data_IF_027236820634
#
_entry.id   IF_027236820634
#
_cell.length_a   1.000
_cell.length_b   1.000
_cell.length_c   1.000
_cell.angle_alpha   90.00
_cell.angle_beta   90.00
_cell.angle_gamma   90.00
#
_symmetry.space_group_name_H-M   'P 1'
#
loop_
_entity.id
_entity.type
_entity.pdbx_description
1 polymer ?
#
# COMPACT_ATOMS: atom_id res chain seq x y z
N UNK A 1 16.10 1.79 9.75
CA UNK A 1 16.52 1.54 8.51
C UNK A 1 16.21 0.97 7.66
N UNK A 2 15.55 1.30 6.31
CA UNK A 2 15.61 -0.11 5.35
C UNK A 2 16.96 -0.75 4.86
N UNK A 3 17.53 -1.33 5.30
CA UNK A 3 19.41 -1.53 5.04
C UNK A 3 18.94 -1.87 3.28
N UNK A 4 18.03 -3.09 3.20
CA UNK A 4 18.41 -3.82 2.17
C UNK A 4 17.47 -2.86 0.46
N UNK A 5 16.90 -2.42 0.91
CA UNK A 5 16.20 -1.23 -0.36
C UNK A 5 17.35 -0.58 -0.57
N UNK A 6 18.08 0.23 0.00
CA UNK A 6 19.50 1.02 -0.18
C UNK A 6 20.03 0.22 -1.05
N UNK A 7 20.62 -1.40 -0.86
CA UNK A 7 21.34 -1.78 -1.53
C UNK A 7 20.78 -2.10 -3.25
N UNK A 8 19.70 -2.56 -2.88
CA UNK A 8 18.62 -2.23 -4.27
C UNK A 8 18.87 -1.08 -5.36
N UNK A 9 18.80 0.02 -4.46
CA UNK A 9 19.12 1.61 -5.29
C UNK A 9 18.24 1.18 -6.45
N UNK A 10 17.58 2.51 -7.13
CA UNK A 10 16.85 3.21 -7.53
C UNK A 10 16.48 3.19 -8.97
N UNK A 11 17.58 2.59 -9.98
CA UNK A 11 17.95 2.51 -11.16
C UNK A 11 16.79 1.95 -12.08
N UNK A 12 16.31 0.92 -11.22
CA UNK A 12 15.74 -0.22 -12.27
C UNK A 12 14.13 -0.48 -11.19
N UNK A 13 13.30 -1.08 -11.77
CA UNK A 13 12.20 -1.37 -11.21
C UNK A 13 12.33 -3.03 -10.92
N UNK A 14 12.11 -3.36 -9.63
CA UNK A 14 12.22 -5.18 -9.62
C UNK A 14 10.73 -5.51 -8.92
N UNK A 15 10.49 -6.73 -9.14
CA UNK A 15 9.86 -7.94 -8.94
C UNK A 15 9.70 -7.82 -6.86
N UNK A 16 8.57 -7.55 -6.64
CA UNK A 16 8.24 -8.06 -4.89
C UNK A 16 7.03 -8.80 -4.61
N UNK A 17 6.79 -9.14 -3.63
CA UNK A 17 5.86 -9.70 -3.12
C UNK A 17 5.34 -9.04 -1.69
N UNK A 18 3.73 -9.24 -1.15
CA UNK A 18 4.12 -8.48 -0.27
C UNK A 18 2.67 -9.02 0.43
N UNK A 19 2.24 -9.36 1.42
CA UNK A 19 0.61 -9.78 2.20
C UNK A 19 0.26 -8.55 2.60
N UNK A 20 -1.31 -8.86 2.09
CA UNK A 20 -2.19 -7.67 2.23
C UNK A 20 -2.38 -7.83 3.75
N UNK A 21 -2.57 -6.44 4.38
CA UNK A 21 -2.87 -6.50 5.70
C UNK A 21 -4.11 -5.75 6.24
N UNK A 22 -3.94 -4.55 5.53
CA UNK A 22 -5.47 -3.58 5.68
C UNK A 22 -5.30 -2.45 4.85
N UNK A 23 -6.49 -2.19 4.81
CA UNK A 23 -7.16 -0.79 3.90
C UNK A 23 -7.07 0.52 5.05
N UNK A 24 -6.58 1.63 4.08
CA UNK A 24 -6.76 2.79 5.08
C UNK A 24 -6.89 4.29 3.91
N UNK A 25 -6.81 5.34 4.87
CA UNK A 25 -6.56 6.94 3.71
C UNK A 25 -5.48 7.41 4.55
N UNK A 26 -5.02 8.57 3.66
CA UNK A 26 -4.51 9.52 4.18
C UNK A 26 -4.93 10.63 3.28
N UNK A 27 -5.11 12.17 4.36
CA UNK A 27 -5.38 13.32 3.74
C UNK A 27 -4.11 13.67 3.01
N UNK A 28 -4.51 14.24 1.69
CA UNK A 28 -3.17 14.97 0.50
C UNK A 28 -3.49 16.13 1.39
N UNK A 29 -4.14 17.28 2.01
CA UNK A 29 -3.71 18.11 2.52
C UNK A 29 -4.41 18.64 3.90
N UNK A 30 -4.07 19.80 4.61
CA UNK A 30 -3.72 20.02 5.96
C UNK A 30 -5.43 20.43 6.44
N UNK A 31 -5.95 21.18 5.70
CA UNK A 31 -7.65 20.91 6.10
C UNK A 31 -8.37 19.68 5.96
N UNK A 32 -7.68 18.85 5.89
CA UNK A 32 -8.37 17.58 5.68
C UNK A 32 -9.45 17.01 4.38
N UNK A 33 -9.57 17.74 3.70
CA UNK A 33 -10.14 18.15 2.68
C UNK A 33 -10.37 17.04 1.25
N UNK A 34 -9.03 16.25 1.36
CA UNK A 34 -8.73 15.50 0.02
C UNK A 34 -8.55 14.03 0.76
N UNK A 35 -8.99 13.41 0.87
CA UNK A 35 -8.56 12.00 1.84
C UNK A 35 -8.13 10.92 0.01
N UNK A 36 -7.09 9.84 0.41
CA UNK A 36 -6.33 9.39 -0.97
C UNK A 36 -6.76 7.90 -0.13
N UNK A 37 -7.34 6.90 -0.96
CA UNK A 37 -7.51 5.45 -0.11
C UNK A 37 -5.42 4.71 -0.30
N UNK A 38 -5.54 3.99 0.50
CA UNK A 38 -3.87 3.42 1.25
C UNK A 38 -4.50 2.14 1.19
N UNK A 39 -3.37 1.35 1.37
CA UNK A 39 -3.29 -0.29 1.67
C UNK A 39 -1.88 -0.62 2.32
N UNK A 40 -2.02 -1.55 3.38
CA UNK A 40 -0.60 -1.99 4.31
C UNK A 40 -0.48 -3.18 3.43
N UNK A 41 1.14 -3.31 3.06
CA UNK A 41 1.32 -4.53 2.08
C UNK A 41 2.65 -5.26 3.59
N UNK A 42 2.57 -6.14 4.30
CA UNK A 42 3.19 -6.75 5.03
C UNK A 42 4.91 -7.96 4.78
N UNK A 43 5.49 -8.37 4.93
CA UNK A 43 6.31 -9.23 4.78
C UNK A 43 6.83 -9.11 3.42
N UNK A 44 7.33 -7.81 2.76
CA UNK A 44 8.04 -7.00 1.65
C UNK A 44 8.73 -7.97 1.08
N UNK A 45 9.17 -8.60 -0.08
CA UNK A 45 10.09 -9.11 -0.70
C UNK A 45 10.29 -9.20 -2.05
N UNK A 46 11.90 -8.93 -1.80
CA UNK A 46 12.00 -8.94 -3.06
C UNK A 46 12.18 -10.56 -3.80
N UNK A 47 11.92 -10.39 -5.55
CA UNK A 47 12.02 -11.97 -6.22
C UNK A 47 13.68 -11.37 -6.96
N UNK A 48 14.77 -11.93 -6.54
CA UNK A 48 15.94 -12.30 -6.99
C UNK A 48 15.60 -13.16 -8.44
N UNK A 49 17.00 -13.31 -9.34
CA UNK A 49 16.89 -13.47 -10.84
C UNK A 49 16.68 -15.59 -10.83
N UNK A 50 17.14 -15.70 -9.22
CA UNK A 50 16.56 -17.31 -9.09
C UNK A 50 15.39 -17.79 -8.63
N UNK A 51 14.63 -16.62 -8.56
CA UNK A 51 13.20 -16.66 -8.39
C UNK A 51 13.55 -16.82 -6.38
N UNK A 52 14.72 -16.94 -5.17
CA UNK A 52 14.36 -16.21 -4.33
C UNK A 52 13.85 -15.68 -3.64
N UNK A 53 12.95 -15.62 -2.62
CA UNK A 53 12.18 -14.17 -2.28
C UNK A 53 13.43 -14.10 -0.58
N UNK A 54 13.31 -12.46 -0.92
CA UNK A 54 14.44 -12.09 -0.36
C UNK A 54 13.63 -10.81 0.68
N UNK A 55 13.33 -10.90 2.09
CA UNK A 55 12.91 -10.07 2.79
C UNK A 55 13.45 -8.41 2.90
N UNK A 56 13.01 -7.29 2.75
CA UNK A 56 13.08 -6.30 2.46
C UNK A 56 12.44 -5.12 3.13
N UNK A 57 11.07 -5.68 3.68
CA UNK A 57 10.79 -4.32 4.99
C UNK A 57 9.59 -5.42 5.46
N UNK A 58 9.19 -5.27 6.79
CA UNK A 58 8.34 -5.71 7.91
C UNK A 58 6.73 -5.15 7.14
N UNK A 59 6.77 -4.05 6.51
CA UNK A 59 5.97 -3.40 5.72
C UNK A 59 5.82 -2.11 5.27
N UNK A 60 5.10 -2.13 4.62
CA UNK A 60 5.00 -0.66 3.80
C UNK A 60 3.44 -0.29 3.19
N UNK A 61 3.48 0.92 3.44
CA UNK A 61 1.90 1.68 3.05
C UNK A 61 2.08 2.25 1.72
N UNK A 62 1.00 2.05 0.70
CA UNK A 62 0.93 1.95 -0.76
C UNK A 62 -0.18 2.89 -0.62
N UNK A 63 -0.30 4.00 -2.08
CA UNK A 63 -1.33 4.16 -2.39
C UNK A 63 -2.37 3.22 -2.49
N UNK A 64 -3.70 3.66 -2.84
CA UNK A 64 -4.56 2.05 -3.20
C UNK A 64 -4.72 2.25 -4.64
N UNK A 65 -3.93 2.52 -5.64
CA UNK A 65 -3.71 2.66 -7.31
C UNK A 65 -4.63 2.06 -7.81
N UNK A 66 -4.89 2.35 -8.93
CA UNK A 66 -6.18 1.73 -9.93
C UNK A 66 -5.62 0.00 -10.32
N UNK A 67 -4.18 -0.23 -10.44
CA UNK A 67 -3.05 -1.64 -10.51
C UNK A 67 -3.94 -2.52 -9.20
N UNK A 68 -3.68 -1.93 -8.35
CA UNK A 68 -4.60 -2.48 -7.32
C UNK A 68 -5.80 -2.95 -6.79
N UNK A 69 -6.89 -2.07 -7.18
CA UNK A 69 -7.92 -1.91 -7.38
C UNK A 69 -8.43 -3.02 -8.49
N UNK A 70 -8.14 -3.36 -9.20
CA UNK A 70 -8.08 -4.32 -10.28
C UNK A 70 -8.06 -5.62 -9.50
N UNK A 71 -7.17 -5.80 -8.71
CA UNK A 71 -7.53 -6.82 -8.19
C UNK A 71 -8.79 -7.18 -7.34
N UNK A 72 -9.56 -6.45 -7.28
CA UNK A 72 -10.55 -6.41 -6.14
C UNK A 72 -10.58 -6.10 -4.93
N UNK A 73 -11.33 -6.36 -3.98
CA UNK A 73 -11.07 -6.06 -2.41
C UNK A 73 -10.45 -7.27 -1.70
N UNK A 74 -9.68 -7.29 -1.18
CA UNK A 74 -8.25 -7.92 -0.56
C UNK A 74 -9.04 -8.56 0.44
N UNK A 75 -8.64 -10.26 0.91
CA UNK A 75 -8.92 -10.41 2.23
C UNK A 75 -7.50 -10.43 3.15
N UNK A 76 -7.41 -10.33 3.85
CA UNK A 76 -5.89 -10.36 4.60
C UNK A 76 -5.40 -11.54 4.99
N UNK A 77 -4.10 -11.73 4.15
CA UNK A 77 -3.44 -12.91 4.22
C UNK A 77 -2.65 -13.39 2.86
N UNK A 78 -4.14 -12.24 1.76
CA UNK A 78 -3.63 -12.28 0.44
C UNK A 78 -2.53 -11.74 0.16
N UNK A 79 -1.07 -12.78 -0.65
CA UNK A 79 -0.54 -12.32 -1.46
C UNK A 79 -0.57 -11.32 -2.54
N UNK A 80 0.31 -10.69 -2.81
CA UNK A 80 0.54 -9.63 -3.91
C UNK A 80 1.68 -9.51 -4.56
N UNK A 81 1.65 -9.61 -5.83
CA UNK A 81 3.44 -9.70 -6.68
C UNK A 81 3.28 -7.86 -7.48
N UNK A 82 3.96 -7.28 -7.17
CA UNK A 82 4.59 -5.78 -8.16
C UNK A 82 5.41 -5.88 -8.10
N UNK A 83 6.19 -5.11 -9.37
CA UNK A 83 6.91 -4.50 -9.76
C UNK A 83 6.98 -2.95 -9.09
N UNK A 84 8.15 -2.90 -8.34
CA UNK A 84 8.02 -1.29 -7.75
C UNK A 84 10.13 -0.52 -7.89
N UNK A 85 10.18 0.59 -8.05
CA UNK A 85 11.45 1.11 -7.85
C UNK A 85 11.48 1.94 -6.51
N UNK A 86 12.80 1.44 -5.93
CA UNK A 86 13.09 1.90 -4.36
C UNK A 86 13.54 3.50 -4.78
N UNK A 87 12.67 4.19 -3.78
CA UNK A 87 13.26 6.06 -3.34
C UNK A 87 13.40 6.17 -2.67
N UNK A 88 13.65 7.51 -1.85
CA UNK A 88 14.25 8.01 -0.84
C UNK A 88 13.46 8.80 -0.75
N UNK A 89 12.81 7.96 1.17
CA UNK A 89 11.69 8.98 2.03
C UNK A 89 12.56 9.46 2.81
N UNK A 90 12.51 11.06 3.21
CA UNK A 90 12.81 11.88 4.11
C UNK A 90 11.74 11.77 5.43
N UNK A 91 12.52 11.38 6.66
CA UNK A 91 11.87 10.99 7.60
C UNK A 91 12.23 11.93 8.82
N UNK A 92 11.42 13.23 9.26
CA UNK A 92 11.89 13.56 10.04
C UNK A 92 10.83 15.30 9.71
N UNK A 93 10.67 15.98 10.88
CA UNK A 93 10.49 17.39 10.74
C UNK A 93 11.52 18.58 11.16
N UNK A 94 12.18 19.56 10.07
CA UNK A 94 13.01 20.46 9.97
C UNK A 94 13.93 20.72 11.47
N UNK A 95 13.66 20.76 12.30
CA UNK A 95 14.12 20.82 13.41
C UNK A 95 14.99 20.05 14.33
N UNK A 96 14.50 18.36 14.26
CA UNK A 96 14.97 17.39 14.62
C UNK A 96 15.78 16.16 13.85
N UNK A 97 16.46 17.00 12.55
CA UNK A 97 17.17 16.49 11.55
C UNK A 97 16.27 15.57 10.55
N UNK A 98 16.98 15.59 9.46
CA UNK A 98 16.44 14.68 8.49
C UNK A 98 16.80 13.36 8.22
N UNK A 99 16.35 12.46 8.49
CA UNK A 99 16.98 11.02 8.31
C UNK A 99 16.48 10.27 7.27
N UNK A 100 17.25 9.71 6.35
CA UNK A 100 17.28 9.29 4.85
C UNK A 100 16.23 7.96 4.96
N UNK A 101 15.10 7.41 5.03
CA UNK A 101 14.83 5.69 4.80
C UNK A 101 14.14 5.73 3.44
N UNK A 102 14.07 4.52 3.04
CA UNK A 102 13.54 3.56 1.47
C UNK A 102 12.04 3.16 2.07
N UNK A 103 11.63 3.70 0.77
CA UNK A 103 10.22 3.18 -0.20
C UNK A 103 10.21 2.55 -0.73
N UNK A 104 8.70 1.77 -1.82
CA UNK A 104 8.97 1.68 -2.98
C UNK A 104 8.03 2.33 -3.69
N UNK A 105 8.05 2.88 -4.81
CA UNK A 105 6.95 3.59 -5.56
C UNK A 105 6.66 3.07 -6.81
N UNK A 106 5.82 3.78 -7.11
CA UNK A 106 4.91 2.82 -8.81
C UNK A 106 4.75 2.06 -9.12
N UNK A 107 3.92 1.29 -8.36
CA UNK A 107 3.59 -0.25 -8.23
C UNK A 107 2.77 -0.21 -9.99
N UNK A 108 3.65 -1.51 -10.63
CA UNK A 108 3.25 -1.94 -12.14
C UNK A 108 2.81 -2.96 -12.27
N UNK A 109 2.27 -3.94 -13.06
CA UNK A 109 2.58 -5.72 -13.48
C UNK A 109 1.93 -5.80 -11.92
N UNK A 110 0.76 -5.48 -11.15
CA UNK A 110 0.29 -6.07 -10.79
C UNK A 110 -0.33 -7.07 -10.31
N UNK A 111 -0.02 -8.11 -9.76
CA UNK A 111 -1.18 -9.22 -9.65
C UNK A 111 -1.19 -10.47 -8.42
N UNK A 112 -2.34 -11.01 -7.98
CA UNK A 112 -2.37 -12.12 -7.19
C UNK A 112 -1.74 -12.89 -7.25
N UNK A 113 -1.77 -13.71 -6.49
CA UNK A 113 -0.99 -15.14 -6.37
C UNK A 113 -2.16 -15.89 -7.08
N UNK A 114 -1.40 -16.66 -7.84
CA UNK A 114 -2.00 -17.75 -8.72
C UNK A 114 -3.74 -18.82 -7.73
N UNK A 115 -3.06 -19.15 -6.74
CA UNK A 115 -4.37 -19.76 -6.27
C UNK A 115 -5.26 -18.88 -5.82
N UNK A 116 -5.37 -17.72 -5.80
CA UNK A 116 -6.65 -16.90 -5.33
C UNK A 116 -7.13 -16.25 -6.98
N UNK A 117 -6.81 -16.59 -8.03
CA UNK A 117 -7.33 -16.23 -9.14
C UNK A 117 -9.05 -16.39 -9.69
N UNK A 118 -9.18 -17.64 -8.78
CA UNK A 118 -10.33 -18.68 -9.23
C UNK A 118 -11.38 -17.43 -8.36
N UNK A 119 -11.66 -16.92 -7.62
CA UNK A 119 -12.82 -16.32 -7.16
C UNK A 119 -13.75 -15.49 -7.46
N UNK A 120 -14.53 -16.34 -8.46
CA UNK A 120 -15.48 -15.50 -9.18
C UNK A 120 -16.08 -14.25 -8.72
N UNK A 121 -16.31 -13.85 -7.39
CA UNK A 121 -17.36 -13.20 -6.82
C UNK A 121 -16.67 -11.90 -6.17
N UNK A 122 -15.66 -11.77 -6.27
CA UNK A 122 -14.56 -10.77 -5.86
C UNK A 122 -15.02 -9.65 -5.97
N UNK A 123 -16.06 -8.70 -4.81
CA UNK A 123 -16.42 -7.41 -4.35
C UNK A 123 -14.72 -6.15 -4.84
N UNK A 124 -15.47 -5.23 -5.74
CA UNK A 124 -14.40 -4.25 -6.41
C UNK A 124 -15.13 -2.81 -5.67
N UNK A 125 -13.88 -2.27 -5.43
CA UNK A 125 -14.03 -0.71 -4.88
C UNK A 125 -14.40 0.14 -6.14
N UNK A 126 -15.09 1.12 -5.41
CA UNK A 126 -15.53 2.33 -6.64
C UNK A 126 -13.98 3.06 -7.24
N UNK A 127 -14.60 3.89 -8.35
CA UNK A 127 -13.21 4.12 -9.10
C UNK A 127 -12.93 5.48 -8.46
N UNK A 128 -13.65 5.95 -7.80
CA UNK A 128 -13.33 7.32 -6.87
C UNK A 128 -13.05 7.38 -6.33
N UNK A 129 -11.77 8.15 -5.57
CA UNK A 129 -10.94 8.23 -4.67
C UNK A 129 -12.00 8.47 -2.87
N UNK A 130 -12.63 9.22 -3.78
CA UNK A 130 -13.92 9.73 -2.18
C UNK A 130 -14.70 8.78 -1.43
N UNK A 131 -15.36 7.98 -2.86
CA UNK A 131 -15.95 6.43 -2.43
C UNK A 131 -15.29 5.90 -1.93
N UNK A 132 -14.29 5.29 -2.63
CA UNK A 132 -13.17 4.30 -1.83
C UNK A 132 -12.93 4.51 -0.61
N UNK A 133 -12.48 5.79 -0.18
CA UNK A 133 -12.64 6.22 1.00
C UNK A 133 -13.66 6.16 1.99
N UNK A 134 -14.78 6.45 2.10
CA UNK A 134 -15.94 6.21 2.20
C UNK A 134 -16.49 4.83 2.38
N UNK A 135 -15.87 3.58 1.74
CA UNK A 135 -16.06 2.37 1.82
C UNK A 135 -14.82 1.85 2.50
N UNK A 136 -13.81 2.20 2.76
CA UNK A 136 -12.74 1.68 3.50
C UNK A 136 -12.91 2.55 5.18
N UNK A 137 -14.00 3.37 5.32
CA UNK A 137 -14.09 3.84 6.50
C UNK A 137 -15.48 3.06 7.36
N UNK A 138 -16.54 2.96 6.01
CA UNK A 138 -17.40 1.41 6.53
C UNK A 138 -16.58 0.65 7.08
N UNK A 139 -15.82 -0.04 6.21
CA UNK A 139 -15.47 -1.29 6.48
C UNK A 139 -14.65 -1.43 8.32
N UNK A 140 -14.15 -0.34 8.66
CA UNK A 140 -13.73 0.10 9.91
C UNK A 140 -14.00 1.27 11.09
N UNK A 141 -15.62 1.09 10.66
CA UNK A 141 -16.18 2.00 11.33
C UNK A 141 -16.16 2.17 12.78
N UNK A 142 -16.12 0.77 13.29
CA UNK A 142 -15.97 1.05 14.98
C UNK A 142 -14.71 1.24 15.19
N UNK A 143 -13.41 0.98 15.03
CA UNK A 143 -12.26 1.13 14.80
C UNK A 143 -12.18 2.71 14.79
N UNK A 144 -12.52 3.30 13.82
CA UNK A 144 -12.37 5.01 13.57
C UNK A 144 -13.79 5.80 14.28
N UNK A 145 -14.75 5.57 14.87
CA UNK A 145 -15.20 5.84 15.68
C UNK A 145 -15.10 5.72 17.49
N UNK A 146 -14.41 4.90 17.94
CA UNK A 146 -13.73 4.99 19.07
C UNK A 146 -12.50 5.31 19.22
N UNK A 147 -11.66 5.92 17.73
CA UNK A 147 -10.59 6.83 17.33
C UNK A 147 -10.92 8.03 17.43
N UNK A 148 -11.94 8.99 17.60
CA UNK A 148 -12.95 9.84 16.96
C UNK A 148 -12.02 10.29 15.38
N UNK A 149 -12.17 9.64 14.51
CA UNK A 149 -11.57 9.70 13.27
C UNK A 149 -12.73 9.96 12.40
N UNK A 150 -13.24 10.90 11.96
CA UNK A 150 -14.96 11.39 10.81
C UNK A 150 -14.07 10.56 9.69
N UNK A 151 -15.73 10.82 8.50
CA UNK A 151 -15.68 9.96 8.27
C UNK A 151 -15.81 10.82 6.61
N UNK A 152 -14.37 10.35 6.14
CA UNK A 152 -13.82 11.67 4.98
C UNK A 152 -14.75 12.54 4.41
N UNK A 153 -15.56 12.10 3.46
CA UNK A 153 -16.65 12.49 2.92
C UNK A 153 -17.63 12.27 3.38
N UNK A 154 -18.80 13.16 3.96
CA UNK A 154 -20.09 13.57 3.86
C UNK A 154 -20.54 13.71 2.49
N UNK A 155 -21.62 12.69 2.61
CA UNK A 155 -22.58 12.62 1.12
C UNK A 155 -23.08 13.77 0.51
#
# INVERSE_FOLDING_TARGET
MREELKKIGNKERHRYSGTFAKYGYKYADRQRNHAKPTMILKNIKLIDSDNKEILVADHLWFNLTSGFKKLGILKVGEKVFFNGRVTNYHKGYYLDGISIDYKLERPTKIELDESLNHLSERKYFPNEDWKTCNVIYDMYSEDYIKRDIPKPYLG
#
